data_IF_290257330766
#
_entry.id   IF_290257330766
#
_cell.length_a   1.000
_cell.length_b   1.000
_cell.length_c   1.000
_cell.angle_alpha   90.00
_cell.angle_beta   90.00
_cell.angle_gamma   90.00
#
_symmetry.space_group_name_H-M   'P 1'
#
loop_
_entity.id
_entity.type
_entity.pdbx_description
1 polymer ?
#
# COMPACT_ATOMS: atom_id res chain seq x y z
N UNK A 1 -28.19 -23.06 -5.55
CA UNK A 1 -27.17 -23.21 -6.61
C UNK A 1 -25.71 -22.59 -5.82
N UNK A 2 -24.90 -23.16 -5.89
CA UNK A 2 -23.44 -22.24 -5.05
C UNK A 2 -22.93 -21.56 -6.23
N UNK A 3 -22.62 -20.30 -5.29
CA UNK A 3 -22.11 -19.19 -6.08
C UNK A 3 -20.77 -19.34 -5.58
N UNK A 4 -19.88 -20.03 -6.26
CA UNK A 4 -18.57 -20.58 -6.64
C UNK A 4 -17.75 -18.82 -6.96
N UNK A 5 -17.25 -18.43 -6.02
CA UNK A 5 -16.13 -17.42 -6.59
C UNK A 5 -15.33 -17.71 -7.82
N UNK A 6 -15.59 -16.56 -8.59
CA UNK A 6 -14.79 -17.19 -10.20
C UNK A 6 -13.36 -17.03 -9.80
N UNK A 7 -12.32 -17.77 -9.92
CA UNK A 7 -11.18 -17.69 -9.73
C UNK A 7 -10.31 -16.55 -10.23
N UNK A 8 -9.42 -15.75 -9.64
CA UNK A 8 -8.69 -14.10 -9.41
C UNK A 8 -7.49 -15.57 -10.96
N UNK A 9 -7.53 -14.38 -11.87
CA UNK A 9 -6.35 -15.00 -12.75
C UNK A 9 -4.92 -14.42 -12.23
N UNK A 10 -4.11 -14.62 -13.29
CA UNK A 10 -2.77 -14.07 -12.77
C UNK A 10 -2.76 -12.77 -13.57
N UNK A 11 -3.12 -12.78 -14.58
CA UNK A 11 -3.53 -11.05 -15.34
C UNK A 11 -3.60 -10.34 -14.12
N UNK A 12 -5.19 -10.56 -13.10
CA UNK A 12 -5.79 -10.00 -12.81
C UNK A 12 -4.74 -9.87 -11.01
N UNK A 13 -4.65 -10.70 -10.84
CA UNK A 13 -3.33 -10.49 -9.47
C UNK A 13 -1.91 -9.68 -9.77
N UNK A 14 -1.66 -9.50 -11.18
CA UNK A 14 -0.57 -8.58 -11.44
C UNK A 14 -0.81 -7.49 -11.68
N UNK A 15 -2.05 -6.96 -12.15
CA UNK A 15 -2.55 -5.43 -12.14
C UNK A 15 -3.15 -4.90 -10.35
N UNK A 16 -3.64 -6.32 -9.86
CA UNK A 16 -3.76 -5.38 -8.52
C UNK A 16 -2.57 -4.82 -7.64
N UNK A 17 -1.45 -5.84 -7.94
CA UNK A 17 -0.20 -6.05 -7.28
C UNK A 17 0.73 -4.15 -7.86
N UNK A 18 0.32 -4.10 -8.99
CA UNK A 18 1.08 -2.88 -9.77
C UNK A 18 0.32 -1.72 -9.44
N UNK A 19 -0.52 -1.60 -8.99
CA UNK A 19 -1.68 -0.62 -8.42
C UNK A 19 -1.29 -0.22 -7.42
N UNK A 20 -1.35 -1.13 -6.31
CA UNK A 20 -0.89 -1.21 -5.09
C UNK A 20 0.71 -0.74 -4.90
N UNK A 21 1.56 -0.89 -5.57
CA UNK A 21 2.82 -0.71 -6.04
C UNK A 21 3.31 0.77 -6.21
N UNK A 22 2.38 1.04 -7.12
CA UNK A 22 2.40 2.65 -7.42
C UNK A 22 1.53 3.53 -6.30
N UNK A 23 0.47 2.70 -5.48
CA UNK A 23 0.21 3.47 -4.44
C UNK A 23 0.74 4.04 -3.41
N UNK A 24 2.13 2.87 -2.79
CA UNK A 24 2.90 2.90 -2.13
C UNK A 24 4.21 4.41 -2.69
N UNK A 25 3.87 5.21 -3.42
CA UNK A 25 4.20 6.42 -3.90
C UNK A 25 3.58 7.45 -3.83
N UNK A 26 3.40 7.70 -2.88
CA UNK A 26 2.20 9.11 -2.86
C UNK A 26 2.78 9.77 -3.72
N UNK A 27 1.79 10.71 -4.30
CA UNK A 27 1.78 11.60 -5.35
C UNK A 27 1.48 13.05 -4.65
N UNK A 28 1.60 13.94 -5.41
CA UNK A 28 1.74 15.40 -4.86
C UNK A 28 -0.07 15.30 -4.51
N UNK A 29 -0.92 15.22 -5.32
CA UNK A 29 -2.46 15.14 -5.55
C UNK A 29 -2.69 14.24 -4.18
N UNK A 30 -1.96 12.81 -3.78
CA UNK A 30 -2.26 12.20 -2.42
C UNK A 30 -2.17 12.95 -1.17
N UNK A 31 -0.95 13.42 -1.05
CA UNK A 31 -0.64 14.49 0.35
C UNK A 31 -1.37 15.27 0.25
N UNK A 32 -2.11 16.22 -0.79
CA UNK A 32 -2.84 17.44 -1.13
C UNK A 32 -4.35 16.78 -0.45
N UNK A 33 -4.90 15.95 -1.38
CA UNK A 33 -6.29 15.08 -0.71
C UNK A 33 -6.01 14.64 1.22
N UNK A 34 -4.81 14.47 1.37
CA UNK A 34 -4.85 14.18 2.46
C UNK A 34 -5.10 15.39 3.25
N UNK A 35 -4.71 16.43 2.95
CA UNK A 35 -4.31 17.84 3.72
C UNK A 35 -6.18 17.94 3.83
N UNK A 36 -6.31 18.62 2.61
CA UNK A 36 -8.05 18.56 2.48
C UNK A 36 -8.68 17.69 3.66
N UNK A 37 -8.97 16.59 3.60
CA UNK A 37 -9.65 15.83 4.73
C UNK A 37 -9.60 16.10 5.94
N UNK A 38 -8.18 16.16 5.69
CA UNK A 38 -7.77 16.58 7.32
C UNK A 38 -8.55 18.09 8.63
N UNK A 39 -8.37 18.43 7.15
CA UNK A 39 -8.60 20.00 7.34
C UNK A 39 -10.27 20.06 7.84
N UNK A 40 -11.15 19.13 6.76
CA UNK A 40 -12.45 19.22 6.81
C UNK A 40 -13.03 18.71 7.72
N UNK A 41 -12.18 17.46 8.31
CA UNK A 41 -12.42 16.24 9.30
C UNK A 41 -12.21 16.96 10.97
N UNK A 42 -11.16 17.84 11.05
CA UNK A 42 -10.37 18.68 12.05
C UNK A 42 -11.87 20.09 12.31
N UNK A 43 -12.15 20.64 10.78
CA UNK A 43 -13.23 21.41 11.35
C UNK A 43 -14.98 20.89 11.68
N UNK A 44 -14.83 19.99 11.26
CA UNK A 44 -16.33 18.67 11.40
C UNK A 44 -16.20 18.39 12.89
N UNK A 45 -15.16 18.00 13.76
CA UNK A 45 -14.87 17.53 15.09
C UNK A 45 -14.87 19.14 15.83
N UNK A 46 -14.38 20.00 15.35
CA UNK A 46 -14.55 21.61 16.48
C UNK A 46 -16.04 21.83 16.30
N UNK A 47 -16.95 21.85 15.49
CA UNK A 47 -18.40 22.16 14.82
C UNK A 47 -19.49 21.50 15.70
N UNK A 48 -18.60 20.15 16.03
CA UNK A 48 -19.95 18.98 16.14
C UNK A 48 -20.45 18.55 15.29
N UNK A 49 -20.21 17.92 13.87
CA UNK A 49 -20.60 18.11 12.95
C UNK A 49 -20.45 16.64 12.01
N UNK A 50 -21.04 15.72 12.35
CA UNK A 50 -21.12 14.40 11.70
C UNK A 50 -21.02 14.13 10.45
N UNK A 51 -21.86 15.43 9.97
CA UNK A 51 -21.57 15.25 8.49
C UNK A 51 -20.86 15.98 7.51
N UNK A 52 -20.04 16.83 8.11
CA UNK A 52 -18.97 17.30 7.53
C UNK A 52 -17.60 16.15 7.62
N UNK A 53 -17.76 15.61 9.13
CA UNK A 53 -16.87 14.41 9.26
C UNK A 53 -16.57 13.81 8.28
N UNK A 54 -17.83 12.83 7.39
CA UNK A 54 -17.91 11.86 7.03
C UNK A 54 -17.54 12.07 6.05
N UNK A 55 -17.82 13.87 5.24
CA UNK A 55 -17.49 14.04 4.26
C UNK A 55 -16.34 14.30 4.03
N UNK A 56 -15.54 14.66 4.72
CA UNK A 56 -14.03 14.91 4.60
C UNK A 56 -13.43 13.20 4.56
N UNK A 57 -14.04 12.18 5.63
CA UNK A 57 -13.49 11.26 5.33
C UNK A 57 -13.38 10.64 3.94
N UNK A 58 -14.12 10.66 2.96
CA UNK A 58 -14.12 10.46 1.75
C UNK A 58 -13.17 11.00 0.59
N UNK A 59 -12.99 11.65 1.02
CA UNK A 59 -11.61 12.41 0.46
C UNK A 59 -10.14 11.60 0.22
N UNK A 60 -9.76 10.83 1.85
CA UNK A 60 -8.75 10.96 2.20
C UNK A 60 -8.62 9.58 1.48
N UNK A 61 -7.01 9.58 0.58
CA UNK A 61 -6.34 8.20 -0.46
C UNK A 61 -5.81 7.62 0.90
N UNK A 62 -5.89 7.25 2.05
CA UNK A 62 -4.50 6.62 3.22
C UNK A 62 -5.06 5.22 2.92
N UNK A 63 -5.86 4.68 2.45
CA UNK A 63 -6.01 3.09 2.49
C UNK A 63 -5.62 2.95 1.90
N UNK A 64 -4.97 3.51 0.37
CA UNK A 64 -4.26 2.09 -0.40
C UNK A 64 -2.72 2.44 0.08
N UNK A 65 -2.06 3.12 0.89
CA UNK A 65 -0.88 2.72 1.28
C UNK A 65 -0.77 1.86 2.19
N UNK A 66 -2.32 1.42 3.47
CA UNK A 66 -1.89 0.68 4.41
C UNK A 66 -2.35 -1.23 3.55
N UNK A 67 -3.33 -1.20 2.20
CA UNK A 67 -3.73 -2.26 1.78
C UNK A 67 -1.89 -2.36 0.94
N UNK A 68 -1.65 -1.94 0.23
CA UNK A 68 -0.38 -2.14 -0.02
C UNK A 68 1.08 -2.74 0.94
N UNK A 69 0.87 -2.09 1.97
CA UNK A 69 1.76 -2.68 3.35
C UNK A 69 1.28 -3.91 3.74
N UNK A 70 -0.16 -3.81 3.63
CA UNK A 70 -0.58 -5.93 3.83
C UNK A 70 -0.29 -6.36 3.09
N UNK A 71 -0.30 -6.09 1.57
CA UNK A 71 -0.01 -6.63 0.43
C UNK A 71 1.68 -7.10 0.28
N UNK A 72 2.57 -6.56 0.25
CA UNK A 72 4.66 -6.81 0.58
C UNK A 72 4.14 -7.36 2.03
N UNK A 73 3.32 -7.30 2.86
CA UNK A 73 3.72 -8.73 3.99
C UNK A 73 3.12 -10.02 3.27
N UNK A 74 2.02 -10.09 2.99
CA UNK A 74 1.85 -11.29 2.35
C UNK A 74 2.49 -11.58 1.34
N UNK A 75 3.49 -11.26 0.34
CA UNK A 75 4.23 -11.23 -0.93
C UNK A 75 6.10 -11.68 -0.07
N UNK A 76 5.73 -10.81 1.13
CA UNK A 76 7.42 -11.09 1.61
C UNK A 76 8.21 -9.94 1.08
N UNK A 77 7.89 -8.93 0.79
CA UNK A 77 8.35 -8.05 -0.02
C UNK A 77 8.90 -6.78 1.15
N UNK A 78 10.15 -6.91 2.12
CA UNK A 78 10.00 -5.88 3.17
C UNK A 78 10.12 -4.56 2.48
N UNK A 79 10.90 -4.16 0.55
CA UNK A 79 11.06 -2.88 0.38
C UNK A 79 9.70 -2.28 0.23
N UNK A 80 8.78 -2.94 -0.72
CA UNK A 80 7.44 -2.16 -0.26
C UNK A 80 6.86 -2.33 1.05
N UNK A 81 6.80 -3.00 2.09
CA UNK A 81 6.82 -2.64 3.54
C UNK A 81 7.20 -1.85 4.22
N UNK A 82 8.12 -1.43 3.70
CA UNK A 82 9.27 -0.54 4.38
C UNK A 82 8.43 0.71 3.93
N UNK A 83 8.51 1.07 2.50
CA UNK A 83 8.07 2.55 1.88
C UNK A 83 6.68 2.35 1.59
N UNK A 84 5.85 1.31 1.95
CA UNK A 84 4.21 1.95 2.57
C UNK A 84 4.18 2.51 3.70
N UNK A 85 5.07 1.68 4.50
CA UNK A 85 4.87 2.25 6.41
C UNK A 85 5.60 3.44 6.29
N UNK A 86 6.67 3.79 5.90
CA UNK A 86 7.22 5.47 5.61
C UNK A 86 5.94 6.43 5.40
N UNK A 87 5.27 5.62 4.13
CA UNK A 87 3.94 6.75 3.85
C UNK A 87 3.43 6.51 4.86
N UNK A 88 2.39 5.74 5.26
CA UNK A 88 1.80 5.59 6.41
C UNK A 88 1.86 6.31 7.93
N UNK A 89 3.31 6.88 7.93
CA UNK A 89 3.68 7.16 9.32
C UNK A 89 3.77 9.15 8.85
N UNK A 90 4.33 9.38 7.32
CA UNK A 90 4.36 10.80 7.20
C UNK A 90 2.58 10.90 7.37
N UNK A 91 1.73 10.26 6.44
CA UNK A 91 -0.23 10.45 6.77
C UNK A 91 -0.37 10.74 7.83
N UNK A 92 -0.20 9.86 9.18
CA UNK A 92 -0.54 9.89 10.15
C UNK A 92 0.40 11.73 10.95
N UNK A 93 1.42 11.89 10.49
CA UNK A 93 1.99 13.01 11.32
C UNK A 93 1.32 14.38 10.46
N UNK A 94 0.85 14.15 9.44
CA UNK A 94 0.50 15.17 8.32
C UNK A 94 -1.03 15.80 8.95
N UNK A 95 -1.92 13.84 9.19
CA UNK A 95 -2.97 14.43 9.72
C UNK A 95 -3.40 15.58 10.97
N UNK A 96 -2.33 14.73 11.94
CA UNK A 96 -2.42 14.81 13.09
C UNK A 96 -1.58 16.36 13.16
N UNK A 97 -0.94 16.61 12.39
CA UNK A 97 -0.01 18.10 12.41
C UNK A 97 -1.08 19.30 12.08
N UNK A 98 -1.74 18.99 10.72
CA UNK A 98 -3.18 19.50 10.44
C UNK A 98 -3.79 20.05 11.77
N UNK A 99 -4.41 18.90 12.15
CA UNK A 99 -5.55 19.07 12.87
C UNK A 99 -5.34 19.94 13.99
N UNK A 100 -4.04 19.54 14.70
CA UNK A 100 -3.52 20.83 15.70
C UNK A 100 -3.30 22.00 15.18
N UNK A 101 -3.44 22.35 14.31
CA UNK A 101 -3.12 23.97 13.42
C UNK A 101 -4.54 23.70 13.70
N UNK A 102 -5.21 23.42 13.20
CA UNK A 102 -6.44 24.00 12.61
C UNK A 102 -7.36 24.30 14.25
N UNK A 103 -6.87 23.33 14.99
CA UNK A 103 -7.29 23.29 16.42
C UNK A 103 -6.90 24.91 16.93
N UNK A 104 -5.49 25.45 16.77
CA UNK A 104 -5.15 26.21 17.11
C UNK A 104 -5.90 28.11 16.65
N UNK A 105 -6.35 27.42 15.09
CA UNK A 105 -6.73 28.68 14.42
C UNK A 105 -8.35 29.06 14.63
N UNK A 106 -9.03 27.92 15.06
CA UNK A 106 -10.25 28.11 15.52
C UNK A 106 -10.76 28.69 16.72
N UNK A 107 -11.35 30.22 16.90
CA UNK A 107 -11.59 30.76 17.78
C UNK A 107 -12.67 30.01 18.66
N UNK A 108 -12.95 30.57 19.92
CA UNK A 108 -13.80 29.31 20.91
C UNK A 108 -13.30 27.81 20.68
N UNK A 109 -12.74 27.07 20.57
CA UNK A 109 -12.24 26.31 20.36
C UNK A 109 -13.28 25.18 21.96
N UNK A 110 -13.65 24.04 21.52
CA UNK A 110 -14.07 22.92 22.68
C UNK A 110 -13.53 21.64 22.45
N UNK A 111 -13.84 20.47 23.48
CA UNK A 111 -13.97 19.36 23.15
C UNK A 111 -15.84 19.21 22.94
N UNK A 112 -15.98 18.65 21.96
CA UNK A 112 -17.29 18.25 21.51
C UNK A 112 -17.43 17.01 21.65
N UNK A 113 -18.74 16.53 22.05
CA UNK A 113 -19.12 15.23 21.73
C UNK A 113 -18.54 14.50 20.52
N UNK A 114 -18.60 14.79 19.64
CA UNK A 114 -18.00 14.02 18.22
C UNK A 114 -16.38 13.91 18.85
N UNK A 115 -15.96 14.48 19.02
CA UNK A 115 -14.62 14.45 19.27
C UNK A 115 -14.05 13.54 20.62
N UNK A 116 -14.68 13.17 21.50
CA UNK A 116 -15.11 12.35 22.55
C UNK A 116 -15.58 11.23 21.79
N UNK A 117 -16.07 11.08 21.27
CA UNK A 117 -16.20 9.68 20.64
C UNK A 117 -15.88 8.94 19.54
N UNK A 118 -14.89 9.95 19.33
CA UNK A 118 -13.15 8.96 18.43
C UNK A 118 -12.29 8.97 19.93
N UNK A 119 -12.25 9.02 21.14
CA UNK A 119 -11.21 8.53 22.46
C UNK A 119 -11.82 7.42 22.98
N UNK A 120 -12.56 6.73 22.50
CA UNK A 120 -13.30 5.51 22.86
C UNK A 120 -13.16 4.23 22.09
N UNK A 121 -11.52 3.53 22.54
CA UNK A 121 -11.96 2.54 21.79
C UNK A 121 -13.17 1.73 22.48
N UNK A 122 -13.41 1.03 20.88
CA UNK A 122 -14.45 -0.49 21.49
C UNK A 122 -13.94 -1.22 20.51
N UNK A 123 -14.64 -2.68 20.84
CA UNK A 123 -14.31 -3.93 19.82
C UNK A 123 -15.34 -3.70 18.50
N UNK A 124 -17.03 -2.71 19.03
CA UNK A 124 -17.67 -2.54 17.69
C UNK A 124 -16.85 -2.24 16.33
N UNK A 125 -16.21 -0.85 16.93
CA UNK A 125 -14.63 -0.02 16.13
C UNK A 125 -14.01 -1.00 15.57
N UNK A 126 -13.34 -1.77 16.41
CA UNK A 126 -12.19 -2.81 15.55
C UNK A 126 -13.19 -3.75 15.13
N UNK A 127 -14.37 -4.34 14.60
CA UNK A 127 -14.90 -4.86 13.60
C UNK A 127 -15.44 -4.22 13.02
N UNK A 128 -16.00 -3.24 12.69
CA UNK A 128 -15.94 -2.21 11.70
C UNK A 128 -14.96 -1.98 10.90
N UNK A 129 -13.87 -1.63 11.55
CA UNK A 129 -12.43 -1.59 10.90
C UNK A 129 -12.37 -2.83 10.12
N UNK A 130 -12.41 -4.14 10.87
CA UNK A 130 -12.15 -5.61 10.55
C UNK A 130 -12.56 -5.38 8.85
N UNK A 131 -14.10 -5.78 9.22
CA UNK A 131 -15.43 -5.84 7.65
C UNK A 131 -15.16 -4.94 7.03
N UNK A 132 -14.69 -3.61 6.76
CA UNK A 132 -14.57 -2.46 5.88
C UNK A 132 -12.88 -2.76 5.05
N UNK A 133 -11.94 -3.17 5.93
CA UNK A 133 -10.86 -3.98 5.38
C UNK A 133 -10.56 -5.17 4.44
N UNK A 134 -11.93 -5.85 5.01
CA UNK A 134 -12.40 -7.16 4.00
C UNK A 134 -13.13 -6.62 2.91
N UNK A 135 -14.24 -5.93 3.00
CA UNK A 135 -14.55 -5.24 1.52
C UNK A 135 -13.50 -4.42 0.32
N UNK A 136 -12.56 -3.68 1.33
CA UNK A 136 -11.64 -2.61 0.62
C UNK A 136 -10.94 -3.92 -0.19
N UNK A 137 -10.34 -4.51 0.34
CA UNK A 137 -9.07 -5.66 -0.04
C UNK A 137 -9.78 -6.78 -0.92
N UNK A 138 -11.15 -7.17 -0.93
CA UNK A 138 -12.12 -7.75 -1.81
C UNK A 138 -12.01 -7.21 -2.74
N UNK A 139 -12.64 -5.65 -2.72
CA UNK A 139 -13.43 -4.92 -3.81
C UNK A 139 -11.50 -4.55 -4.81
N UNK A 140 -10.57 -4.85 -4.55
CA UNK A 140 -9.28 -4.56 -5.62
C UNK A 140 -9.11 -5.63 -5.70
N UNK A 141 -9.16 -6.89 -5.54
CA UNK A 141 -8.78 -8.11 -6.09
C UNK A 141 -9.88 -8.42 -7.32
N UNK A 142 -11.11 -7.55 -7.14
CA UNK A 142 -11.93 -7.74 -8.38
C UNK A 142 -12.52 -6.62 -9.00
N UNK A 143 -11.58 -6.44 -10.33
CA UNK A 143 -12.02 -5.50 -11.17
C UNK A 143 -12.91 -4.58 -11.34
N UNK A 144 -14.42 -5.72 -11.62
CA UNK A 144 -15.45 -5.39 -11.47
C UNK A 144 -16.49 -4.83 -10.93
N UNK A 145 -15.37 -4.83 -9.26
CA UNK A 145 -16.21 -4.16 -8.30
C UNK A 145 -15.26 -3.17 -7.90
N UNK A 146 -14.49 -3.01 -7.88
CA UNK A 146 -13.90 -1.87 -7.60
C UNK A 146 -13.92 -0.28 -8.16
N UNK A 147 -14.48 -0.38 -9.16
CA UNK A 147 -15.40 1.20 -9.69
C UNK A 147 -16.29 1.57 -9.05
N UNK A 148 -17.13 0.12 -8.48
CA UNK A 148 -18.82 0.36 -7.38
C UNK A 148 -18.79 0.30 -5.81
N UNK A 149 -17.50 0.08 -5.74
CA UNK A 149 -17.25 -0.49 -4.12
C UNK A 149 -16.12 0.91 -3.61
N UNK A 150 -15.47 2.03 -4.95
CA UNK A 150 -15.08 2.54 -3.89
C UNK A 150 -15.60 4.00 -3.55
N UNK A 151 -17.21 3.93 -3.25
CA UNK A 151 -17.94 5.34 -2.20
C UNK A 151 -17.66 3.96 -1.21
N UNK A 152 -18.36 3.01 -0.82
CA UNK A 152 -18.77 2.82 0.30
C UNK A 152 -17.79 1.61 1.88
N UNK A 153 -16.37 1.68 0.90
CA UNK A 153 -15.30 1.26 1.95
C UNK A 153 -15.27 2.43 2.64
N UNK A 154 -14.73 3.41 2.19
CA UNK A 154 -14.02 4.98 2.38
C UNK A 154 -14.38 5.99 3.66
N UNK A 155 -15.17 5.55 4.26
CA UNK A 155 -15.56 6.46 5.96
C UNK A 155 -14.03 5.30 6.61
N UNK A 156 -13.23 5.24 6.51
CA UNK A 156 -12.67 4.61 6.78
C UNK A 156 -11.42 5.17 8.58
N UNK A 157 -12.51 4.84 9.30
CA UNK A 157 -12.39 5.35 10.74
C UNK A 157 -10.93 5.59 11.50
N UNK A 158 -9.99 5.93 10.11
CA UNK A 158 -8.40 6.37 10.78
C UNK A 158 -8.34 8.23 10.76
N UNK A 159 -8.84 8.40 9.98
CA UNK A 159 -8.53 10.37 9.73
C UNK A 159 -9.54 10.72 11.23
N UNK A 160 -10.82 10.52 11.56
CA UNK A 160 -11.04 11.25 12.50
C UNK A 160 -10.37 10.92 13.97
N UNK A 161 -9.99 9.77 14.13
CA UNK A 161 -9.46 9.69 15.66
C UNK A 161 -7.86 10.23 15.37
N UNK A 162 -7.38 9.90 14.10
CA UNK A 162 -6.22 10.81 14.11
C UNK A 162 -6.08 12.40 14.35
N UNK A 163 -7.27 12.64 13.84
CA UNK A 163 -7.71 14.13 13.69
C UNK A 163 -7.77 15.12 15.18
N UNK A 164 -8.99 13.86 15.96
CA UNK A 164 -9.13 13.83 17.33
C UNK A 164 -7.87 13.79 18.01
N UNK A 165 -6.86 13.01 17.81
CA UNK A 165 -5.36 13.11 18.03
C UNK A 165 -4.85 14.21 18.60
N UNK A 166 -4.82 15.11 17.05
CA UNK A 166 -4.22 16.21 16.98
C UNK A 166 -4.89 17.66 17.41
N UNK A 167 -6.34 16.95 17.51
CA UNK A 167 -7.20 18.26 18.41
C UNK A 167 -6.60 18.23 20.01
N UNK A 168 -7.06 17.17 20.49
CA UNK A 168 -6.26 16.97 21.85
C UNK A 168 -5.26 17.16 22.23
N UNK A 169 -3.84 16.93 21.42
CA UNK A 169 -2.75 17.14 21.24
C UNK A 169 -2.63 19.12 22.03
N UNK A 170 -3.66 20.05 21.18
CA UNK A 170 -4.05 21.13 21.22
C UNK A 170 -4.59 21.71 22.67
N UNK A 171 -4.98 21.18 23.56
CA UNK A 171 -5.85 20.83 24.44
C UNK A 171 -5.39 20.14 25.99
N UNK A 172 -4.06 19.52 25.79
CA UNK A 172 -3.26 18.37 26.77
C UNK A 172 -4.04 17.68 27.04
N UNK A 173 -5.08 17.44 26.91
CA UNK A 173 -6.01 16.12 27.45
C UNK A 173 -5.29 15.10 27.15
N UNK A 174 -4.80 14.75 27.74
CA UNK A 174 -4.34 13.34 27.83
C UNK A 174 -5.35 12.01 27.98
N UNK A 175 -6.77 11.93 27.84
CA UNK A 175 -7.59 10.91 28.06
C UNK A 175 -7.75 11.05 26.59
N UNK A 176 -8.18 11.97 25.75
CA UNK A 176 -8.66 11.99 24.61
C UNK A 176 -7.21 11.24 24.01
N UNK A 177 -6.32 11.79 23.73
CA UNK A 177 -4.90 11.45 23.23
C UNK A 177 -5.12 10.17 23.31
N UNK A 178 -4.79 9.31 24.32
CA UNK A 178 -4.91 7.90 24.68
C UNK A 178 -5.18 7.50 24.04
N UNK A 179 -7.13 8.04 24.54
CA UNK A 179 -8.65 7.04 23.88
C UNK A 179 -8.19 7.19 22.20
N UNK A 180 -8.14 8.32 21.31
CA UNK A 180 -7.67 8.73 20.19
C UNK A 180 -6.75 7.65 19.27
N UNK A 181 -5.84 7.53 19.79
CA UNK A 181 -4.61 6.39 19.39
C UNK A 181 -5.02 5.50 19.82
N UNK A 182 -5.57 4.62 20.41
CA UNK A 182 -5.83 3.41 20.93
C UNK A 182 -6.97 3.29 19.87
N UNK A 183 -8.05 4.11 19.24
CA UNK A 183 -8.98 3.93 18.54
C UNK A 183 -8.37 3.62 17.17
N UNK A 184 -7.33 4.38 16.66
CA UNK A 184 -6.79 4.34 15.32
C UNK A 184 -6.01 2.95 15.45
N UNK A 185 -5.18 2.84 16.00
CA UNK A 185 -4.33 1.86 16.31
C UNK A 185 -5.32 0.73 15.87
N UNK A 186 -6.64 -0.05 16.45
CA UNK A 186 -6.97 -1.10 16.45
C UNK A 186 -7.92 -1.27 15.45
N UNK A 187 -8.06 0.38 14.75
CA UNK A 187 -8.92 0.09 13.38
C UNK A 187 -7.94 -0.17 12.54
N UNK A 188 -6.40 0.67 12.24
CA UNK A 188 -5.30 0.20 11.42
C UNK A 188 -5.35 -0.92 11.38
N UNK A 189 -5.70 -1.79 12.78
CA UNK A 189 -4.70 -3.28 12.73
C UNK A 189 -5.87 -4.15 12.15
N UNK A 190 -7.21 -3.95 12.80
CA UNK A 190 -8.60 -4.52 11.88
C UNK A 190 -8.13 -4.20 10.18
N UNK A 191 -7.95 -3.09 9.98
CA UNK A 191 -7.71 -3.16 8.40
C UNK A 191 -6.39 -4.03 7.73
N UNK A 192 -5.60 -3.88 8.55
CA UNK A 192 -4.44 -5.06 8.23
C UNK A 192 -4.75 -6.85 7.82
N UNK A 193 -5.07 -7.05 8.71
CA UNK A 193 -5.50 -7.99 9.25
C UNK A 193 -6.46 -8.66 8.45
N UNK A 194 -7.40 -7.77 8.32
CA UNK A 194 -8.64 -8.32 7.10
C UNK A 194 -7.64 -8.33 5.80
N UNK A 195 -7.23 -7.44 5.19
CA UNK A 195 -5.98 -7.09 3.90
C UNK A 195 -5.36 -8.33 4.27
N UNK A 196 -4.47 -8.86 4.91
CA UNK A 196 -3.86 -10.31 4.69
C UNK A 196 -4.42 -11.40 4.34
N UNK A 197 -6.27 -11.60 4.76
CA UNK A 197 -6.55 -12.81 5.19
C UNK A 197 -7.16 -12.75 3.77
N UNK A 198 -7.64 -11.89 2.82
CA UNK A 198 -8.00 -11.76 1.44
C UNK A 198 -6.69 -11.86 0.79
N UNK A 199 -5.82 -11.10 0.85
CA UNK A 199 -4.80 -11.63 0.15
C UNK A 199 -4.16 -13.30 0.11
N UNK A 200 -4.10 -13.01 1.08
CA UNK A 200 -3.87 -15.07 1.74
C UNK A 200 -4.64 -15.80 0.71
N UNK A 201 -6.33 -15.50 0.73
CA UNK A 201 -6.93 -16.62 0.69
C UNK A 201 -6.79 -16.35 -1.14
N UNK A 202 -6.52 -15.13 -1.86
CA UNK A 202 -6.50 -15.67 -3.31
C UNK A 202 -4.51 -15.80 -4.31
N UNK A 203 -4.60 -16.21 -2.85
CA UNK A 203 -3.00 -16.81 -2.93
C UNK A 203 -2.23 -15.29 -3.86
N UNK A 204 -1.66 -14.66 -3.25
CA UNK A 204 -1.10 -13.34 -3.92
C UNK A 204 0.68 -13.39 -3.36
N UNK A 205 0.62 -14.54 -2.35
CA UNK A 205 2.51 -15.20 -2.10
C UNK A 205 3.06 -15.76 -3.44
N UNK A 206 2.03 -16.26 -4.36
CA UNK A 206 2.63 -16.97 -5.32
C UNK A 206 3.01 -16.00 -6.81
N UNK A 207 2.74 -14.89 -6.21
CA UNK A 207 2.79 -14.08 -7.52
C UNK A 207 4.48 -13.52 -7.13
N UNK A 208 5.54 -13.30 -6.56
CA UNK A 208 6.65 -13.04 -6.28
C UNK A 208 7.19 -14.69 -6.95
N UNK A 209 7.27 -15.52 -6.43
CA UNK A 209 7.33 -16.96 -6.88
C UNK A 209 7.21 -16.79 -8.54
N UNK A 210 6.40 -16.78 -8.89
CA UNK A 210 6.29 -16.71 -10.03
C UNK A 210 6.79 -15.54 -10.90
N UNK A 211 7.22 -14.34 -10.76
CA UNK A 211 8.18 -13.36 -11.16
C UNK A 211 9.17 -13.17 -11.15
N UNK A 212 9.96 -14.22 -9.82
CA UNK A 212 11.07 -14.52 -9.73
C UNK A 212 11.79 -15.79 -10.30
N UNK A 213 10.63 -16.55 -10.89
CA UNK A 213 10.97 -17.95 -11.50
C UNK A 213 10.89 -17.75 -13.26
N UNK A 214 10.37 -16.51 -13.56
CA UNK A 214 9.98 -16.13 -14.67
C UNK A 214 11.80 -15.60 -15.02
N UNK A 215 12.40 -14.32 -14.07
CA UNK A 215 13.17 -13.56 -14.30
C UNK A 215 14.10 -14.87 -13.92
N UNK A 216 14.55 -15.78 -13.04
CA UNK A 216 15.31 -16.92 -13.10
C UNK A 216 15.69 -17.66 -13.98
N UNK A 217 14.45 -18.08 -15.15
CA UNK A 217 14.41 -18.44 -16.12
C UNK A 217 14.66 -17.85 -17.36
N UNK A 218 14.56 -16.23 -17.75
CA UNK A 218 15.19 -15.38 -18.43
C UNK A 218 16.56 -15.28 -18.85
N UNK A 219 17.28 -15.14 -17.13
CA UNK A 219 18.48 -15.44 -16.79
C UNK A 219 19.36 -16.52 -17.04
N UNK A 220 18.57 -17.66 -17.12
CA UNK A 220 19.47 -19.21 -17.57
C UNK A 220 19.62 -19.01 -18.92
N UNK A 221 18.79 -18.58 -20.15
CA UNK A 221 18.88 -18.48 -21.47
C UNK A 221 19.69 -17.47 -21.82
N UNK A 222 19.87 -16.58 -21.34
CA UNK A 222 20.45 -15.35 -21.68
C UNK A 222 21.94 -15.96 -21.53
N UNK A 223 22.59 -16.97 -20.02
CA UNK A 223 23.22 -17.44 -19.73
C UNK A 223 24.06 -18.78 -21.14
N UNK A 224 23.25 -19.12 -21.41
CA UNK A 224 23.16 -20.17 -22.01
C UNK A 224 24.10 -19.91 -23.70
N UNK A 225 23.07 -18.84 -24.03
CA UNK A 225 23.33 -17.45 -25.05
C UNK A 225 24.69 -17.12 -25.01
N UNK A 226 24.83 -16.64 -24.03
CA UNK A 226 26.45 -16.18 -24.30
C UNK A 226 27.80 -17.14 -24.11
N UNK A 227 26.76 -18.37 -23.33
CA UNK A 227 27.98 -19.69 -23.58
C UNK A 227 28.09 -20.06 -24.75
N UNK A 228 27.44 -19.74 -25.74
CA UNK A 228 26.92 -20.83 -27.09
C UNK A 228 28.29 -19.28 -27.77
N UNK A 229 28.17 -18.08 -27.92
CA UNK A 229 28.18 -17.06 -28.44
C UNK A 229 29.83 -17.13 -28.09
N UNK A 230 29.88 -17.29 -27.01
CA UNK A 230 31.39 -17.38 -26.07
C UNK A 230 32.38 -18.44 -27.02
N UNK A 231 31.53 -19.54 -27.12
CA UNK A 231 32.35 -21.17 -27.83
C UNK A 231 32.37 -21.06 -29.06
N UNK A 232 31.25 -20.12 -29.87
CA UNK A 232 31.92 -19.50 -31.50
C UNK A 232 32.96 -18.98 -31.73
N UNK A 233 33.05 -18.11 -30.77
CA UNK A 233 33.93 -17.18 -30.81
C UNK A 233 35.43 -17.98 -30.54
N UNK A 234 35.66 -18.53 -29.31
CA UNK A 234 37.09 -19.82 -29.58
C UNK A 234 37.05 -20.43 -30.82
N UNK A 235 36.00 -21.14 -31.40
CA UNK A 235 36.43 -21.82 -31.98
C UNK A 235 36.38 -21.21 -33.83
N UNK A 236 36.20 -20.06 -33.68
CA UNK A 236 36.51 -18.98 -34.79
C UNK A 236 38.23 -18.43 -34.75
N UNK A 237 38.25 -18.58 -33.71
CA UNK A 237 40.14 -18.12 -33.07
C UNK A 237 40.66 -19.40 -33.18
N UNK A 238 40.17 -20.72 -32.79
CA UNK A 238 41.28 -21.90 -32.73
C UNK A 238 41.63 -21.76 -34.29
N UNK A 239 40.02 -21.51 -35.28
CA UNK A 239 40.09 -21.29 -36.59
C UNK A 239 41.70 -20.71 -37.25
N UNK A 240 41.32 -19.52 -37.28
CA UNK A 240 42.28 -18.67 -37.45
C UNK A 240 43.63 -18.82 -36.89
N UNK A 241 44.00 -19.38 -35.92
CA UNK A 241 45.22 -19.88 -35.22
C UNK A 241 45.45 -21.17 -36.15
N UNK A 242 44.87 -22.10 -36.61
CA UNK A 242 45.23 -23.35 -36.96
C UNK A 242 45.70 -22.91 -38.63
N UNK A 243 45.26 -21.90 -39.49
CA UNK A 243 45.35 -21.48 -40.63
C UNK A 243 46.60 -20.59 -40.59
N UNK A 244 46.79 -19.87 -39.35
CA UNK A 244 48.01 -18.87 -39.24
C UNK A 244 49.45 -19.88 -39.56
N UNK A 245 49.45 -20.68 -38.66
CA UNK A 245 50.07 -22.30 -38.19
C UNK A 245 50.72 -22.33 -39.43
N UNK A 246 49.69 -23.32 -40.09
CA UNK A 246 49.61 -23.95 -42.02
C UNK A 246 50.66 -23.04 -42.63
N UNK A 247 50.14 -21.97 -43.06
CA UNK A 247 50.78 -20.67 -43.41
C UNK A 247 52.26 -20.41 -43.58
N UNK A 248 52.16 -20.23 -42.07
CA UNK A 248 53.87 -20.11 -41.31
C UNK A 248 54.75 -21.67 -42.15
N UNK A 249 53.91 -22.70 -41.65
CA UNK A 249 54.83 -24.05 -42.16
C UNK A 249 55.07 -23.99 -43.28
N UNK A 250 53.96 -23.08 -44.28
CA UNK A 250 54.58 -23.74 -45.82
C UNK A 250 55.59 -22.59 -46.20
N UNK A 251 55.50 -21.23 -45.49
CA UNK A 251 56.65 -20.02 -45.92
C UNK A 251 57.39 -20.02 -45.27
N UNK A 252 58.04 -21.40 -44.27
CA UNK A 252 59.04 -21.61 -43.89
C UNK A 252 60.10 -23.25 -44.69
N UNK A 253 59.28 -23.64 -46.13
CA UNK A 253 59.94 -25.00 -46.81
C UNK A 253 60.45 -23.73 -47.92
N UNK A 254 60.10 -22.71 -48.19
CA UNK A 254 61.00 -22.12 -49.17
C UNK A 254 61.73 -21.05 -49.09
#
# INVERSE_FOLDING_TARGET
MLIQPEKVTKIQKRHTFEALFRDSTPSYDFFLMLILSAILVAIGLLINNAVVVIGGMLVAPILSPILSFSMGMVVGDVKLMKRSGEVILQSILIVVVVSLVISFLTINRELTPEIFSRAHPSLAYFLIALFSGLAASYSLVRPNLSEKLSGVAISVALIPPLASLGIAFSFFDVRVIVGSLGLFALNLVGIILAALVVFAIFKFYEVKESIEKKIKAEERIIKEEEKEKTQEKIEEIEKQVKEATEFLKENKKK
#
